data_IF_279329365979
#
_entry.id   IF_279329365979
#
_cell.length_a   1.000
_cell.length_b   1.000
_cell.length_c   1.000
_cell.angle_alpha   90.00
_cell.angle_beta   90.00
_cell.angle_gamma   90.00
#
_symmetry.space_group_name_H-M   'P 1'
#
loop_
_entity.id
_entity.type
_entity.pdbx_description
1 polymer ?
#
# COMPACT_ATOMS: atom_id res chain seq x y z
N UNK A 1 38.87 7.22 0.27
CA UNK A 1 37.45 6.25 -0.19
C UNK A 1 36.29 5.97 0.11
N UNK A 2 35.41 6.71 -0.53
CA UNK A 2 33.72 5.96 0.46
C UNK A 2 33.06 5.31 -0.06
N UNK A 3 32.91 3.77 0.32
CA UNK A 3 32.18 2.99 -0.06
C UNK A 3 30.52 3.55 -0.85
N UNK A 4 30.65 2.76 -1.79
CA UNK A 4 28.79 3.02 -2.28
C UNK A 4 28.14 2.28 -1.40
N UNK A 5 27.06 3.27 -0.77
CA UNK A 5 26.02 2.76 -0.24
C UNK A 5 25.35 1.83 -1.16
N UNK A 6 25.33 0.57 -1.04
CA UNK A 6 24.36 -0.03 -2.20
C UNK A 6 22.67 0.40 -1.59
N UNK A 7 22.36 1.36 -2.26
CA UNK A 7 21.08 1.40 -2.47
C UNK A 7 20.02 0.45 -2.87
N UNK A 8 19.54 -0.75 -1.84
CA UNK A 8 18.45 -1.49 -2.23
C UNK A 8 17.15 -1.49 -2.53
N UNK A 9 16.66 -1.21 -3.84
CA UNK A 9 15.30 -0.50 -3.89
C UNK A 9 14.66 -1.36 -3.34
N UNK A 10 13.97 -0.39 -2.29
CA UNK A 10 12.84 -1.12 -1.51
C UNK A 10 11.99 -1.72 -1.66
N UNK A 11 11.93 -1.78 -3.03
CA UNK A 11 10.56 -2.28 -4.36
C UNK A 11 10.67 -3.83 -4.02
N UNK A 12 12.51 -3.85 -4.43
CA UNK A 12 12.84 -5.53 -4.53
C UNK A 12 12.58 -6.20 -3.11
N UNK A 13 13.08 -5.31 -2.15
CA UNK A 13 12.93 -5.48 -0.75
C UNK A 13 11.49 -6.11 -0.30
N UNK A 14 10.64 -5.33 -1.05
CA UNK A 14 9.03 -5.27 -0.28
C UNK A 14 8.55 -6.55 -1.68
N UNK A 15 9.19 -6.62 -2.40
CA UNK A 15 8.53 -7.74 -3.37
C UNK A 15 9.43 -9.30 -2.89
N UNK A 16 10.87 -8.97 -2.35
CA UNK A 16 11.07 -10.66 -1.82
C UNK A 16 10.28 -10.65 0.11
N UNK A 17 10.17 -9.67 0.79
CA UNK A 17 9.44 -9.78 1.27
C UNK A 17 7.54 -10.39 1.39
N UNK A 18 7.39 -10.11 -0.34
CA UNK A 18 5.80 -11.09 -0.64
C UNK A 18 6.36 -12.25 -0.38
N UNK A 19 7.85 -12.64 -0.90
CA UNK A 19 7.96 -14.35 -1.44
C UNK A 19 7.84 -15.04 -0.20
N UNK A 20 8.88 -13.90 0.39
CA UNK A 20 9.42 -15.09 2.09
C UNK A 20 7.91 -15.35 2.98
N UNK A 21 7.14 -14.35 3.25
CA UNK A 21 5.74 -14.85 3.98
C UNK A 21 6.05 -14.05 4.71
N UNK A 22 6.99 -13.22 5.13
CA UNK A 22 7.61 -12.82 6.84
C UNK A 22 6.49 -11.15 6.87
N UNK A 23 5.72 -10.85 5.76
CA UNK A 23 4.61 -9.69 6.66
C UNK A 23 3.70 -10.26 7.41
N UNK A 24 3.20 -10.98 8.22
CA UNK A 24 2.39 -11.50 9.36
C UNK A 24 1.64 -9.98 10.15
N UNK A 25 1.23 -9.13 9.74
CA UNK A 25 0.34 -8.28 10.83
C UNK A 25 -0.92 -9.02 11.61
N UNK A 26 -1.19 -8.63 12.97
CA UNK A 26 -2.52 -9.08 13.82
C UNK A 26 -3.81 -8.89 12.99
N UNK A 27 -4.14 -8.42 11.53
CA UNK A 27 -5.05 -8.31 11.15
C UNK A 27 -4.52 -9.31 9.70
N UNK A 28 -4.43 -10.62 9.86
CA UNK A 28 -4.74 -11.69 9.02
C UNK A 28 -3.56 -11.51 7.91
N UNK A 29 -3.79 -10.42 7.10
CA UNK A 29 -3.37 -10.38 5.69
C UNK A 29 -2.75 -8.81 5.07
N UNK A 30 -3.15 -7.92 6.48
CA UNK A 30 -2.38 -6.10 5.69
C UNK A 30 -1.52 -6.39 5.12
N UNK A 31 -1.35 -5.60 4.50
CA UNK A 31 -0.08 -5.13 3.61
C UNK A 31 0.10 -3.36 3.64
N UNK A 32 1.31 -3.08 4.29
CA UNK A 32 1.73 -2.11 4.69
C UNK A 32 2.80 -0.97 3.71
N UNK A 33 2.97 -0.56 3.13
CA UNK A 33 4.23 0.18 2.86
C UNK A 33 4.67 2.13 2.73
N UNK A 34 5.49 2.08 3.56
CA UNK A 34 5.72 4.01 3.66
C UNK A 34 6.44 4.13 2.56
N UNK A 35 6.20 4.72 2.13
CA UNK A 35 6.83 5.57 0.68
C UNK A 35 6.76 7.40 0.34
N UNK A 36 7.65 7.92 0.90
CA UNK A 36 7.76 9.18 1.31
C UNK A 36 7.67 9.35 2.17
N UNK A 37 6.52 10.88 2.41
CA UNK A 37 5.60 10.85 3.76
C UNK A 37 4.29 10.22 3.77
N UNK A 38 4.23 9.34 2.78
CA UNK A 38 2.91 8.59 2.58
C UNK A 38 3.10 7.20 3.24
N UNK A 39 2.01 6.46 3.54
CA UNK A 39 1.83 5.08 4.38
C UNK A 39 0.78 4.38 3.20
N UNK A 40 0.84 3.26 2.84
CA UNK A 40 -0.03 2.79 1.73
C UNK A 40 -0.58 1.57 2.73
N UNK A 41 -1.66 1.53 2.89
CA UNK A 41 -2.21 -0.06 3.34
C UNK A 41 -3.28 -0.55 2.76
N UNK A 42 -3.16 -1.87 2.72
CA UNK A 42 -3.69 -2.56 1.82
C UNK A 42 -4.70 -3.97 3.17
N UNK A 43 -5.79 -3.50 3.17
CA UNK A 43 -6.43 -4.79 3.84
C UNK A 43 -7.64 -5.17 3.32
N UNK A 44 -7.90 -6.47 3.96
CA UNK A 44 -9.88 -6.82 4.08
C UNK A 44 -10.53 -6.35 5.19
N UNK A 45 -11.03 -5.33 5.48
CA UNK A 45 -12.24 -5.21 6.55
C UNK A 45 -12.87 -6.16 6.75
N UNK A 46 -13.45 -6.12 7.90
CA UNK A 46 -14.52 -7.69 8.39
C UNK A 46 -16.03 -7.29 7.26
N UNK A 47 -16.14 -6.09 6.91
CA UNK A 47 -17.41 -6.18 6.82
C UNK A 47 -17.80 -5.70 4.99
N UNK A 48 -16.83 -5.35 4.77
CA UNK A 48 -17.08 -5.29 3.17
C UNK A 48 -16.88 -6.53 2.64
N UNK A 49 -16.30 -7.17 2.84
CA UNK A 49 -15.54 -8.36 2.00
C UNK A 49 -14.85 -8.47 0.37
N UNK A 50 -14.53 -7.00 0.91
CA UNK A 50 -13.79 -6.28 -0.23
C UNK A 50 -12.44 -6.15 0.41
N UNK A 51 -10.73 -6.40 -0.31
CA UNK A 51 -9.65 -5.59 0.21
C UNK A 51 -9.80 -4.24 -0.32
N UNK A 52 -9.25 -3.49 0.42
CA UNK A 52 -9.12 -1.87 -0.20
C UNK A 52 -7.92 -1.70 -0.03
N UNK A 53 -7.25 -0.49 -0.96
CA UNK A 53 -5.84 0.24 -0.46
C UNK A 53 -6.40 1.65 0.24
N UNK A 54 -6.34 1.97 0.66
CA UNK A 54 -5.96 3.33 1.84
C UNK A 54 -4.43 3.99 1.93
N UNK A 55 -4.81 5.17 1.75
CA UNK A 55 -3.41 6.23 1.54
C UNK A 55 -3.68 7.14 2.49
N UNK A 56 -2.66 7.45 3.61
CA UNK A 56 -2.40 8.16 4.66
C UNK A 56 -1.58 9.00 4.05
N UNK A 57 -2.40 10.62 3.93
CA UNK A 57 -1.31 12.31 3.82
C UNK A 57 -1.90 12.85 4.73
N UNK A 58 -0.67 13.90 5.45
CA UNK A 58 -0.93 14.44 6.55
C UNK A 58 -2.04 14.14 7.74
N UNK A 59 -2.55 12.78 7.67
CA UNK A 59 -2.87 12.47 9.01
C UNK A 59 -4.52 12.08 8.37
N UNK A 60 -4.94 12.42 6.79
CA UNK A 60 -6.28 11.92 6.35
C UNK A 60 -5.70 10.34 5.77
N UNK A 61 -6.94 9.39 5.74
CA UNK A 61 -6.70 8.39 5.28
C UNK A 61 -7.72 8.77 3.85
N UNK A 62 -7.14 8.06 3.12
CA UNK A 62 -7.66 8.44 1.50
C UNK A 62 -8.31 6.27 1.06
N UNK A 63 -9.51 6.25 0.80
CA UNK A 63 -9.60 4.77 0.37
C UNK A 63 -9.43 5.35 -1.19
N UNK A 64 -8.28 4.53 -1.65
CA UNK A 64 -8.19 4.98 -3.54
C UNK A 64 -8.33 3.43 -4.40
N UNK A 65 -8.80 2.61 -4.07
CA UNK A 65 -8.66 1.41 -4.62
C UNK A 65 -9.82 0.22 -3.69
N UNK A 66 -10.54 -0.43 -4.37
CA UNK A 66 -11.11 -1.79 -3.83
C UNK A 66 -10.94 -3.24 -5.04
N UNK A 67 -10.99 -4.51 -4.22
CA UNK A 67 -10.70 -5.51 -4.69
C UNK A 67 -11.63 -6.71 -4.41
N UNK A 68 -11.80 -7.45 -5.93
CA UNK A 68 -12.34 -8.62 -4.67
C UNK A 68 -11.83 -9.87 -4.16
N UNK A 69 -10.10 -9.94 -4.14
CA UNK A 69 -9.98 -10.57 -3.71
C UNK A 69 -8.04 -10.09 -3.36
N UNK A 70 -7.21 -11.13 -2.60
CA UNK A 70 -5.98 -10.95 -2.00
C UNK A 70 -4.99 -10.47 -2.99
N UNK A 71 -5.28 -11.61 -4.26
CA UNK A 71 -3.97 -11.11 -5.14
C UNK A 71 -4.39 -10.05 -6.14
N UNK A 72 -6.00 -9.23 -6.09
CA UNK A 72 -6.08 -8.21 -7.28
C UNK A 72 -5.49 -6.88 -6.05
N UNK A 73 -5.82 -7.34 -4.41
CA UNK A 73 -5.44 -6.12 -3.79
C UNK A 73 -3.82 -6.31 -3.71
N UNK A 74 -3.00 -7.25 -3.87
CA UNK A 74 -1.25 -7.18 -3.84
C UNK A 74 -1.08 -5.89 -5.22
N UNK A 75 -1.46 -6.42 -6.20
CA UNK A 75 -1.32 -5.86 -7.23
C UNK A 75 -1.53 -4.41 -7.37
N UNK A 76 -2.52 -4.04 -6.68
CA UNK A 76 -3.00 -2.49 -6.64
C UNK A 76 -2.24 -2.13 -5.65
N UNK A 77 -1.83 -2.58 -4.74
CA UNK A 77 -0.87 -2.62 -3.58
C UNK A 77 0.47 -1.39 -4.33
N UNK A 78 0.93 -2.84 -4.92
CA UNK A 78 2.09 -2.62 -5.83
C UNK A 78 1.96 -1.30 -6.80
N UNK A 79 1.20 -1.03 -7.56
CA UNK A 79 0.72 0.04 -8.47
C UNK A 79 0.70 1.15 -7.80
N UNK A 80 0.43 1.18 -6.38
CA UNK A 80 0.25 2.81 -6.18
C UNK A 80 1.75 2.81 -5.24
N UNK A 81 2.39 2.42 -4.80
CA UNK A 81 3.76 2.29 -4.46
C UNK A 81 4.18 2.69 -5.50
N UNK A 82 4.40 2.09 -6.73
CA UNK A 82 5.50 2.61 -7.86
C UNK A 82 4.92 4.07 -8.42
N UNK A 83 3.41 4.40 -8.07
CA UNK A 83 2.77 5.38 -8.52
C UNK A 83 3.51 6.83 -7.58
N UNK A 84 3.36 6.50 -6.43
CA UNK A 84 3.83 7.54 -4.86
C UNK A 84 5.29 7.59 -5.54
N UNK A 85 6.04 6.34 -5.34
CA UNK A 85 7.64 6.21 -5.70
C UNK A 85 7.68 7.89 -6.51
N UNK A 86 7.04 7.26 -8.15
CA UNK A 86 7.22 8.33 -9.26
C UNK A 86 6.60 9.72 -8.95
N UNK A 87 5.71 9.60 -8.60
CA UNK A 87 5.23 11.28 -7.89
C UNK A 87 4.44 11.60 -6.65
N UNK A 88 5.14 11.82 -5.55
CA UNK A 88 4.79 11.89 -4.22
C UNK A 88 3.60 12.83 -4.20
N UNK A 89 3.10 13.73 -5.28
CA UNK A 89 2.09 14.78 -5.22
C UNK A 89 1.21 14.62 -5.81
N UNK A 90 0.86 13.43 -6.54
CA UNK A 90 -0.15 12.89 -7.14
C UNK A 90 -1.59 13.26 -6.83
N UNK A 91 -2.70 13.21 -7.55
CA UNK A 91 -3.89 13.42 -7.05
C UNK A 91 -4.01 12.27 -6.51
N UNK A 92 -5.11 12.38 -5.42
CA UNK A 92 -5.61 11.08 -4.59
C UNK A 92 -7.32 11.36 -5.13
N UNK A 93 -7.58 10.50 -5.40
CA UNK A 93 -9.28 10.26 -5.29
C UNK A 93 -9.98 9.40 -4.58
N UNK A 94 -10.43 9.83 -3.20
CA UNK A 94 -10.96 9.15 -2.36
C UNK A 94 -12.57 7.82 -3.99
N UNK A 95 -12.54 7.04 -3.35
CA UNK A 95 -13.44 6.22 -4.21
C UNK A 95 -15.29 5.71 -3.51
N UNK A 96 -15.14 6.86 -2.48
CA UNK A 96 -15.63 6.55 -1.25
C UNK A 96 -17.38 6.03 -1.73
N UNK A 97 -17.48 4.43 -1.86
CA UNK A 97 -18.51 3.81 -1.56
C UNK A 97 -19.74 3.93 -0.98
N UNK A 98 -19.43 4.64 0.03
CA UNK A 98 -20.16 4.46 1.73
C UNK A 98 -20.83 5.46 1.79
N UNK A 99 -20.35 6.68 1.25
CA UNK A 99 -20.73 7.91 2.07
C UNK A 99 -20.44 8.72 3.33
N UNK A 100 -19.41 8.33 4.11
CA UNK A 100 -18.90 7.88 5.15
C UNK A 100 -18.21 9.74 5.52
N UNK A 101 -18.82 10.64 4.74
CA UNK A 101 -18.27 11.94 4.90
C UNK A 101 -19.28 12.82 4.94
#
# INVERSE_FOLDING_TARGET
MVEPKNFVDGATDFLNSIKDGSMRSRRGEAITTKVNNHIIDTCAPGDTKKWETGIEREGTWIIVEQYGDCKEATRGHTKWVKKLKANSNCKLKDIDMWGLI
#
